data_IF_129242181190
#
_entry.id   IF_129242181190
#
_cell.length_a   1.000
_cell.length_b   1.000
_cell.length_c   1.000
_cell.angle_alpha   90.00
_cell.angle_beta   90.00
_cell.angle_gamma   90.00
#
_symmetry.space_group_name_H-M   'P 1'
#
loop_
_entity.id
_entity.type
_entity.pdbx_description
1 polymer ?
#
# COMPACT_ATOMS: atom_id res chain seq x y z
N UNK A 1 -12.40 21.54 -43.20
CA UNK A 1 -11.79 21.64 -41.50
C UNK A 1 -12.25 20.55 -40.71
N UNK A 2 -11.55 20.49 -40.62
CA UNK A 2 -11.02 19.28 -39.25
C UNK A 2 -11.92 19.44 -38.27
N UNK A 3 -13.05 18.92 -38.26
CA UNK A 3 -14.31 19.27 -36.79
C UNK A 3 -13.86 18.38 -35.64
N UNK A 4 -12.45 19.08 -34.77
CA UNK A 4 -12.10 18.35 -33.81
C UNK A 4 -12.60 18.69 -32.48
N UNK A 5 -13.81 18.83 -31.84
CA UNK A 5 -14.40 18.81 -30.87
C UNK A 5 -14.42 18.30 -29.71
N UNK A 6 -13.85 18.58 -28.09
CA UNK A 6 -13.51 17.97 -27.13
C UNK A 6 -14.18 18.47 -25.92
N UNK A 7 -15.20 17.58 -25.23
CA UNK A 7 -15.39 18.02 -23.98
C UNK A 7 -14.71 17.80 -22.90
N UNK A 8 -14.73 17.71 -22.18
CA UNK A 8 -13.48 17.17 -20.60
C UNK A 8 -14.22 17.49 -19.44
N UNK A 9 -14.53 16.77 -18.54
CA UNK A 9 -14.78 17.11 -17.28
C UNK A 9 -13.88 17.13 -16.17
N UNK A 10 -12.93 16.00 -16.06
CA UNK A 10 -12.16 15.90 -15.57
C UNK A 10 -10.85 15.17 -16.67
N UNK A 11 -9.69 15.58 -16.93
CA UNK A 11 -8.31 15.42 -17.19
C UNK A 11 -8.54 13.75 -17.44
N UNK A 12 -9.22 12.90 -18.56
CA UNK A 12 -9.63 11.29 -17.81
C UNK A 12 -10.53 11.15 -19.06
N UNK A 13 -10.41 9.88 -20.08
CA UNK A 13 -11.03 9.57 -20.94
C UNK A 13 -12.61 9.26 -20.79
N UNK A 14 -12.65 8.59 -19.27
CA UNK A 14 -14.06 8.55 -19.05
C UNK A 14 -14.66 9.15 -18.93
N UNK A 15 -14.59 10.60 -18.72
CA UNK A 15 -15.28 11.56 -18.81
C UNK A 15 -15.28 12.66 -19.82
N UNK A 16 -15.24 12.55 -20.71
CA UNK A 16 -14.66 13.03 -22.05
C UNK A 16 -15.58 12.61 -23.29
N UNK A 17 -16.11 13.48 -24.17
CA UNK A 17 -16.74 13.48 -25.42
C UNK A 17 -15.86 13.49 -26.30
N UNK A 18 -15.71 13.22 -27.45
CA UNK A 18 -14.78 13.99 -28.42
C UNK A 18 -15.48 13.25 -29.78
N UNK A 19 -15.22 14.58 -30.93
CA UNK A 19 -15.29 14.34 -32.51
C UNK A 19 -14.22 14.89 -33.17
N UNK A 20 -14.09 13.71 -33.89
CA UNK A 20 -13.32 13.63 -34.56
C UNK A 20 -13.50 13.15 -35.84
N UNK A 21 -14.26 13.83 -37.13
CA UNK A 21 -14.27 14.15 -38.73
C UNK A 21 -16.21 13.11 -38.18
N UNK A 22 -16.12 11.76 -39.02
CA UNK A 22 -17.71 11.06 -38.71
C UNK A 22 -17.24 10.25 -37.07
N UNK A 23 -16.85 10.22 -36.44
CA UNK A 23 -16.80 9.85 -34.78
C UNK A 23 -16.50 10.67 -33.82
N UNK A 24 -17.62 9.76 -32.84
CA UNK A 24 -18.12 10.07 -31.76
C UNK A 24 -17.19 9.26 -30.64
N UNK A 25 -16.96 9.48 -29.69
CA UNK A 25 -16.44 8.71 -28.41
C UNK A 25 -16.60 9.29 -27.04
N UNK A 26 -17.74 8.58 -26.84
CA UNK A 26 -18.20 9.22 -25.66
C UNK A 26 -17.58 8.50 -24.43
N UNK A 27 -17.18 8.62 -23.57
CA UNK A 27 -16.10 7.65 -22.38
C UNK A 27 -15.46 6.48 -23.16
N UNK A 28 -15.88 5.22 -22.94
CA UNK A 28 -15.68 4.24 -23.53
C UNK A 28 -16.29 3.86 -24.84
N UNK A 29 -17.29 4.47 -25.33
CA UNK A 29 -17.82 3.51 -26.45
C UNK A 29 -17.86 4.43 -27.66
N UNK A 30 -17.27 4.04 -28.67
CA UNK A 30 -16.95 4.38 -30.06
C UNK A 30 -18.15 4.74 -30.86
N UNK A 31 -18.47 5.66 -31.59
CA UNK A 31 -19.69 5.72 -32.01
C UNK A 31 -19.11 6.36 -33.66
N UNK A 32 -19.68 5.50 -34.78
CA UNK A 32 -19.52 5.87 -36.38
C UNK A 32 -20.73 6.05 -36.97
N UNK A 33 -20.74 7.68 -37.18
CA UNK A 33 -21.55 8.14 -38.40
C UNK A 33 -21.35 8.19 -39.71
N UNK A 34 -22.57 8.28 -40.42
CA UNK A 34 -22.36 8.11 -41.78
C UNK A 34 -22.05 9.66 -42.32
N UNK A 35 -21.97 10.70 -41.47
CA UNK A 35 -21.72 11.95 -42.05
C UNK A 35 -21.65 12.72 -40.61
N UNK A 36 -20.75 13.79 -40.80
CA UNK A 36 -20.17 14.73 -39.60
C UNK A 36 -21.03 15.41 -38.88
N UNK A 37 -22.41 15.63 -39.65
CA UNK A 37 -23.10 16.43 -39.06
C UNK A 37 -23.92 15.43 -38.62
N UNK A 38 -24.25 14.53 -38.71
CA UNK A 38 -24.99 13.63 -37.50
C UNK A 38 -24.14 13.27 -36.42
N UNK A 39 -22.37 12.83 -36.67
CA UNK A 39 -21.71 13.05 -35.61
C UNK A 39 -21.81 14.20 -34.50
N UNK A 40 -21.72 15.44 -35.19
CA UNK A 40 -21.85 16.45 -34.25
C UNK A 40 -22.97 16.73 -33.55
N UNK A 41 -24.10 16.71 -34.12
CA UNK A 41 -25.30 16.12 -33.86
C UNK A 41 -25.25 15.50 -32.43
N UNK A 42 -24.98 14.36 -32.69
CA UNK A 42 -24.75 13.28 -31.35
C UNK A 42 -24.04 13.49 -29.95
N UNK A 43 -22.41 14.07 -30.88
CA UNK A 43 -21.61 15.10 -30.14
C UNK A 43 -22.48 16.31 -28.97
N UNK A 44 -23.12 17.09 -29.96
CA UNK A 44 -23.65 18.14 -29.07
C UNK A 44 -25.24 17.45 -28.05
N UNK A 45 -26.00 16.38 -28.33
CA UNK A 45 -26.33 16.28 -27.51
C UNK A 45 -26.08 15.32 -26.16
N UNK A 46 -25.22 14.52 -26.28
CA UNK A 46 -24.52 14.03 -24.94
C UNK A 46 -23.51 14.87 -24.28
N UNK A 47 -22.98 16.17 -24.55
CA UNK A 47 -22.70 17.09 -23.73
C UNK A 47 -23.61 17.90 -23.03
N UNK A 48 -25.14 17.64 -23.62
CA UNK A 48 -26.37 18.59 -23.32
C UNK A 48 -27.01 17.84 -22.37
N UNK A 49 -26.48 16.48 -21.98
CA UNK A 49 -27.35 15.43 -21.16
C UNK A 49 -26.65 15.28 -19.66
N UNK A 50 -24.84 15.55 -20.45
CA UNK A 50 -23.51 15.72 -19.41
C UNK A 50 -24.16 16.88 -18.43
N UNK A 51 -24.42 18.11 -18.95
CA UNK A 51 -24.45 19.71 -18.37
C UNK A 51 -26.24 19.32 -17.71
N UNK A 52 -27.41 18.75 -18.10
CA UNK A 52 -28.15 18.57 -17.36
C UNK A 52 -27.99 18.01 -16.31
N UNK A 53 -27.16 16.98 -15.92
CA UNK A 53 -26.87 15.60 -15.05
C UNK A 53 -25.75 16.49 -13.73
N UNK A 54 -25.84 18.13 -14.04
CA UNK A 54 -24.99 19.20 -13.13
C UNK A 54 -23.60 19.12 -13.72
N UNK A 55 -23.15 18.64 -14.16
CA UNK A 55 -21.69 18.66 -15.19
C UNK A 55 -21.46 20.55 -15.13
N UNK A 56 -20.53 20.99 -15.30
CA UNK A 56 -20.04 22.72 -15.73
C UNK A 56 -19.18 22.28 -16.75
N UNK A 57 -19.19 23.53 -17.55
CA UNK A 57 -18.47 23.76 -18.75
C UNK A 57 -16.75 23.81 -18.45
N UNK A 58 -15.78 23.01 -18.65
CA UNK A 58 -14.76 22.60 -19.48
C UNK A 58 -14.69 23.86 -20.77
N UNK A 59 -13.43 24.03 -20.76
CA UNK A 59 -12.80 24.95 -21.75
C UNK A 59 -13.27 24.09 -22.90
N UNK A 60 -14.08 24.24 -24.19
CA UNK A 60 -14.08 23.93 -25.21
C UNK A 60 -13.23 24.50 -26.08
N UNK A 61 -11.84 23.59 -25.95
CA UNK A 61 -10.72 24.53 -27.10
C UNK A 61 -11.03 23.57 -28.10
N UNK A 62 -11.06 24.56 -29.34
CA UNK A 62 -10.73 24.01 -30.70
C UNK A 62 -9.06 23.17 -30.70
N UNK A 63 -9.16 21.88 -30.96
CA UNK A 63 -7.72 21.41 -30.79
C UNK A 63 -6.80 21.83 -32.05
N UNK A 64 -6.82 22.78 -32.35
CA UNK A 64 -5.86 23.27 -33.53
C UNK A 64 -4.70 23.90 -33.27
N UNK A 65 -4.25 23.08 -32.18
CA UNK A 65 -2.90 22.94 -31.25
C UNK A 65 -2.74 21.06 -32.00
N UNK A 66 -1.54 20.59 -32.53
CA UNK A 66 -1.15 20.14 -33.80
C UNK A 66 -0.73 18.92 -32.55
N UNK A 67 -0.98 17.68 -32.28
CA UNK A 67 -1.44 17.09 -31.07
C UNK A 67 -0.73 15.98 -32.23
N UNK A 68 0.67 15.29 -31.71
CA UNK A 68 0.81 14.08 -32.42
C UNK A 68 0.37 13.64 -32.21
N UNK A 69 -0.37 12.78 -31.44
CA UNK A 69 -1.67 11.57 -31.41
C UNK A 69 -3.24 12.10 -31.28
N UNK A 70 -3.51 11.63 -32.73
CA UNK A 70 -4.78 11.65 -32.49
C UNK A 70 -5.30 10.79 -31.44
N UNK A 71 -7.05 11.28 -30.98
CA UNK A 71 -7.35 10.61 -29.74
C UNK A 71 -7.71 9.41 -29.58
N UNK A 72 -8.24 9.09 -31.06
CA UNK A 72 -8.11 7.52 -31.81
C UNK A 72 -6.98 6.69 -31.21
N UNK A 73 -6.41 7.22 -31.28
CA UNK A 73 -5.01 6.24 -31.40
C UNK A 73 -4.81 6.45 -30.00
N UNK A 74 -5.09 7.25 -29.05
CA UNK A 74 -4.59 7.45 -27.53
C UNK A 74 -5.67 6.37 -27.01
N UNK A 75 -6.80 6.84 -26.78
CA UNK A 75 -8.26 5.34 -26.66
C UNK A 75 -8.03 4.29 -27.06
N UNK A 76 -7.40 4.10 -28.76
CA UNK A 76 -6.65 2.52 -28.28
C UNK A 76 -5.79 1.96 -28.01
N UNK A 77 -4.43 2.92 -27.58
CA UNK A 77 -3.51 2.69 -26.50
C UNK A 77 -4.12 2.07 -25.26
N UNK A 78 -4.82 3.17 -24.69
CA UNK A 78 -5.56 3.36 -23.17
C UNK A 78 -6.54 1.78 -23.01
N UNK A 79 -6.85 1.21 -24.20
CA UNK A 79 -7.86 -0.24 -24.23
C UNK A 79 -6.88 -1.30 -24.29
N UNK A 80 -5.46 -0.97 -25.20
CA UNK A 80 -4.51 -1.97 -24.63
C UNK A 80 -4.06 -2.16 -23.47
N UNK A 81 -4.20 -1.25 -22.79
CA UNK A 81 -3.37 -1.25 -21.13
C UNK A 81 -4.51 -1.98 -20.13
N UNK A 82 -5.69 -1.52 -20.49
CA UNK A 82 -6.66 -1.74 -19.58
C UNK A 82 -7.00 -3.45 -19.90
N UNK A 83 -6.95 -3.55 -21.04
CA UNK A 83 -7.08 -5.49 -21.63
C UNK A 83 -5.96 -5.82 -20.52
N UNK A 84 -4.59 -5.88 -20.46
CA UNK A 84 -3.79 -6.15 -19.37
C UNK A 84 -3.60 -5.67 -18.24
N UNK A 85 -4.50 -5.70 -17.83
CA UNK A 85 -4.50 -4.62 -16.05
C UNK A 85 -4.21 -5.96 -15.62
N UNK A 86 -4.75 -7.15 -15.28
CA UNK A 86 -4.69 -8.44 -14.55
C UNK A 86 -3.55 -9.22 -15.24
N UNK A 87 -3.11 -9.13 -16.68
CA UNK A 87 -1.77 -9.35 -16.45
C UNK A 87 -0.65 -8.65 -15.71
N UNK A 88 -0.82 -7.34 -15.71
CA UNK A 88 0.18 -6.37 -15.02
C UNK A 88 0.36 -7.05 -13.52
N UNK A 89 -0.89 -6.97 -13.27
CA UNK A 89 -1.04 -7.23 -11.66
C UNK A 89 -0.50 -8.72 -11.19
N UNK A 90 -0.60 -9.56 -12.18
CA UNK A 90 -0.08 -11.00 -11.83
C UNK A 90 0.96 -11.11 -11.93
N UNK A 91 1.64 -10.16 -12.80
CA UNK A 91 3.25 -10.12 -13.24
C UNK A 91 3.85 -9.24 -11.90
N UNK A 92 3.15 -8.79 -10.82
CA UNK A 92 4.03 -7.57 -9.42
C UNK A 92 3.51 -8.46 -8.89
N UNK A 93 2.93 -9.75 -8.50
CA UNK A 93 1.86 -10.53 -7.20
C UNK A 93 3.17 -10.27 -6.61
N UNK A 94 3.60 -10.74 -5.01
CA UNK A 94 3.94 -10.51 -4.28
C UNK A 94 3.16 -11.73 -3.24
N UNK A 95 4.07 -12.92 -2.63
CA UNK A 95 3.70 -13.62 -1.90
C UNK A 95 3.73 -13.00 -0.66
N UNK A 96 2.57 -13.02 0.56
CA UNK A 96 2.55 -12.40 2.07
C UNK A 96 1.82 -13.36 2.59
N UNK A 97 2.09 -13.42 4.17
CA UNK A 97 1.48 -13.97 5.01
C UNK A 97 0.39 -13.09 5.82
N UNK A 98 -0.89 -13.31 5.51
CA UNK A 98 -2.24 -12.62 5.89
C UNK A 98 -2.11 -13.32 7.54
N UNK A 99 -2.74 -12.28 8.44
CA UNK A 99 -2.82 -12.37 9.72
C UNK A 99 -4.14 -12.10 9.88
N UNK A 100 -4.91 -13.03 10.67
CA UNK A 100 -6.06 -13.09 10.99
C UNK A 100 -5.93 -12.99 12.51
N UNK A 101 -6.44 -11.87 13.20
CA UNK A 101 -6.58 -11.88 14.54
C UNK A 101 -7.77 -12.86 15.40
N UNK A 102 -7.72 -13.38 16.57
CA UNK A 102 -8.79 -13.66 17.49
C UNK A 102 -8.67 -13.35 19.17
N UNK A 103 -9.95 -12.97 19.28
CA UNK A 103 -10.45 -12.60 20.71
C UNK A 103 -9.51 -13.93 21.96
N UNK A 104 -9.20 -13.68 22.54
CA UNK A 104 -8.43 -14.73 23.88
C UNK A 104 -8.42 -14.18 24.66
N UNK A 105 -8.36 -14.91 25.79
CA UNK A 105 -7.99 -14.42 27.19
C UNK A 105 -6.59 -14.64 27.29
N UNK A 106 -5.81 -15.53 26.84
CA UNK A 106 -4.59 -15.75 27.15
C UNK A 106 -3.86 -16.30 25.87
N UNK A 107 -2.49 -16.61 25.67
CA UNK A 107 -1.67 -17.33 24.77
C UNK A 107 -0.61 -17.46 25.72
N UNK A 108 -0.16 -18.55 25.64
CA UNK A 108 1.55 -19.06 26.14
C UNK A 108 2.58 -18.47 25.56
N UNK A 109 3.60 -18.36 26.29
CA UNK A 109 4.78 -17.47 25.78
C UNK A 109 5.37 -17.57 24.93
N UNK A 110 5.18 -18.82 24.01
CA UNK A 110 5.41 -18.98 22.52
C UNK A 110 4.82 -18.30 21.70
N UNK A 111 3.46 -18.47 21.77
CA UNK A 111 2.04 -18.53 20.42
C UNK A 111 2.46 -16.68 20.16
N UNK A 112 1.91 -17.26 18.76
CA UNK A 112 2.15 -15.84 17.98
C UNK A 112 0.94 -15.09 18.93
N UNK A 113 1.19 -13.66 18.77
CA UNK A 113 0.02 -13.28 19.21
C UNK A 113 0.38 -11.21 19.44
N UNK A 114 -1.10 -10.23 19.31
CA UNK A 114 -0.80 -9.21 19.49
C UNK A 114 -1.03 -9.02 20.96
N UNK A 115 -0.39 -8.01 21.08
CA UNK A 115 -0.44 -7.30 22.53
C UNK A 115 0.20 -8.26 23.99
N UNK A 116 -0.17 -8.90 24.71
CA UNK A 116 0.47 -9.47 25.73
C UNK A 116 1.60 -9.63 26.31
N UNK A 117 2.01 -11.11 27.13
CA UNK A 117 3.17 -11.30 27.69
C UNK A 117 3.83 -11.62 26.58
N UNK A 118 5.27 -11.33 26.27
CA UNK A 118 6.24 -12.08 25.55
C UNK A 118 7.46 -13.48 25.65
N UNK A 119 7.50 -14.27 25.28
CA UNK A 119 8.53 -15.07 25.41
C UNK A 119 10.01 -14.00 25.43
N UNK A 120 10.70 -13.97 26.64
CA UNK A 120 11.69 -13.45 26.99
C UNK A 120 12.55 -14.08 28.11
N UNK A 121 13.73 -14.73 27.43
CA UNK A 121 14.97 -15.05 28.65
C UNK A 121 15.50 -14.65 29.82
N UNK A 122 15.27 -14.91 30.90
CA UNK A 122 15.84 -14.37 32.36
C UNK A 122 17.30 -13.54 32.14
N UNK A 123 17.90 -14.01 31.13
CA UNK A 123 19.62 -13.94 30.93
C UNK A 123 19.52 -12.52 30.04
N UNK A 124 18.52 -12.10 29.85
CA UNK A 124 18.57 -11.23 28.95
C UNK A 124 17.97 -9.98 28.96
N UNK A 125 18.41 -8.74 28.94
CA UNK A 125 18.16 -7.32 29.23
C UNK A 125 16.63 -6.78 28.98
N UNK A 126 15.99 -6.56 29.19
CA UNK A 126 14.38 -6.58 28.51
C UNK A 126 14.20 -4.89 27.95
N UNK A 127 13.88 -4.72 26.81
CA UNK A 127 13.74 -3.76 26.01
C UNK A 127 13.04 -2.33 26.58
N UNK A 128 14.09 -1.47 26.92
CA UNK A 128 13.72 0.13 27.67
C UNK A 128 13.81 1.35 26.76
N UNK A 129 13.50 1.81 26.79
CA UNK A 129 13.37 3.37 25.86
C UNK A 129 14.58 4.30 27.00
N UNK A 130 15.33 5.25 25.91
CA UNK A 130 16.29 6.54 26.44
C UNK A 130 16.18 6.59 28.23
N UNK A 131 14.51 6.64 28.37
CA UNK A 131 14.05 7.31 29.99
C UNK A 131 14.09 6.43 31.19
N UNK A 132 14.50 4.72 30.34
CA UNK A 132 14.40 3.63 31.36
C UNK A 132 13.02 2.79 31.44
N UNK A 133 12.26 3.26 30.36
CA UNK A 133 10.69 3.11 30.25
C UNK A 133 10.92 1.32 29.62
N UNK A 134 10.67 0.22 30.61
CA UNK A 134 10.33 -0.87 29.66
C UNK A 134 9.00 -0.79 28.60
N UNK A 135 9.60 -1.29 27.43
CA UNK A 135 8.35 -1.18 26.21
C UNK A 135 7.77 -2.85 26.22
N UNK A 136 6.54 -2.00 25.45
CA UNK A 136 5.28 -3.04 25.50
C UNK A 136 5.02 -3.81 24.51
N UNK A 137 5.06 -5.08 24.43
CA UNK A 137 4.74 -5.82 23.37
C UNK A 137 3.55 -5.39 22.47
N UNK A 138 3.90 -4.83 20.84
CA UNK A 138 2.93 -4.96 20.17
C UNK A 138 2.81 -5.98 19.12
N UNK A 139 3.56 -7.22 19.11
CA UNK A 139 3.30 -7.88 18.40
C UNK A 139 4.61 -8.93 18.39
N UNK A 140 4.35 -10.15 18.75
CA UNK A 140 4.91 -11.63 18.15
C UNK A 140 4.80 -12.38 17.49
N UNK A 141 5.44 -12.65 16.59
CA UNK A 141 5.58 -13.80 15.26
C UNK A 141 6.28 -14.86 16.06
N UNK A 142 5.66 -15.86 15.88
CA UNK A 142 6.29 -17.36 15.75
C UNK A 142 6.34 -18.35 15.21
N UNK A 143 7.55 -18.33 13.74
CA UNK A 143 8.12 -18.74 12.41
C UNK A 143 7.24 -20.35 12.58
N UNK A 144 7.56 -21.02 13.86
CA UNK A 144 7.02 -22.15 13.42
C UNK A 144 5.46 -22.62 13.40
N UNK A 145 4.54 -21.05 13.12
CA UNK A 145 3.09 -21.23 13.11
C UNK A 145 3.14 -20.61 11.78
N UNK A 146 3.75 -19.93 11.33
CA UNK A 146 3.62 -19.30 9.78
C UNK A 146 3.52 -20.92 8.47
N UNK A 147 2.58 -20.36 7.59
CA UNK A 147 3.50 -20.66 6.36
C UNK A 147 4.94 -20.21 6.11
N UNK A 148 5.47 -21.57 5.28
CA UNK A 148 6.88 -20.91 4.53
C UNK A 148 6.94 -19.68 3.93
N UNK A 149 7.94 -18.89 3.34
CA UNK A 149 7.87 -17.60 2.47
C UNK A 149 9.17 -17.37 2.46
N UNK A 150 9.94 -17.40 1.57
CA UNK A 150 11.11 -17.51 0.81
C UNK A 150 12.10 -16.36 1.74
N UNK A 151 12.01 -15.11 2.11
CA UNK A 151 12.69 -14.20 2.39
C UNK A 151 12.55 -14.20 3.85
N UNK A 152 11.45 -14.82 4.36
CA UNK A 152 10.94 -14.87 6.08
C UNK A 152 11.83 -15.85 6.61
N UNK A 153 12.32 -16.14 8.47
CA UNK A 153 12.86 -16.88 8.67
C UNK A 153 11.90 -18.09 8.80
N UNK A 154 12.52 -19.23 8.59
CA UNK A 154 11.84 -20.51 9.01
C UNK A 154 11.06 -21.21 10.27
N UNK A 155 11.82 -20.23 11.00
CA UNK A 155 11.73 -20.54 12.56
C UNK A 155 12.02 -19.52 13.51
N UNK A 156 12.40 -19.74 15.17
CA UNK A 156 12.40 -18.78 15.78
C UNK A 156 11.16 -17.76 15.98
N UNK A 157 11.78 -16.77 16.79
CA UNK A 157 10.44 -15.60 17.75
C UNK A 157 11.03 -14.34 17.03
N UNK A 158 10.10 -14.00 16.18
CA UNK A 158 10.22 -11.95 15.83
C UNK A 158 9.25 -11.31 16.83
N UNK A 159 9.81 -10.23 17.38
CA UNK A 159 8.90 -9.29 18.15
C UNK A 159 9.22 -8.22 17.90
N UNK A 160 8.03 -6.97 18.57
CA UNK A 160 7.94 -5.64 18.01
C UNK A 160 7.61 -5.11 19.50
N UNK A 161 8.25 -4.07 19.86
CA UNK A 161 8.01 -3.73 21.03
C UNK A 161 7.47 -2.11 20.83
N UNK A 162 6.57 -1.40 21.17
CA UNK A 162 7.07 0.30 21.51
C UNK A 162 6.54 0.76 22.85
N UNK A 163 7.03 1.86 23.08
CA UNK A 163 6.74 2.91 24.21
C UNK A 163 5.40 3.29 23.79
N UNK A 164 4.09 2.50 24.93
CA UNK A 164 2.67 3.10 24.42
C UNK A 164 3.08 4.59 25.94
N UNK A 165 3.82 5.52 26.04
CA UNK A 165 3.23 6.38 27.53
C UNK A 165 2.89 7.57 26.29
N UNK A 166 2.48 8.66 27.52
CA UNK A 166 2.10 9.59 26.96
C UNK A 166 3.12 10.74 26.50
N UNK A 167 4.43 10.04 26.25
CA UNK A 167 5.76 10.75 25.47
C UNK A 167 5.59 10.37 23.91
N UNK A 168 4.95 9.54 23.70
CA UNK A 168 5.38 8.93 22.28
C UNK A 168 3.67 8.81 21.45
N UNK A 169 3.46 8.93 19.74
CA UNK A 169 2.85 8.79 19.34
C UNK A 169 2.76 7.08 19.21
N UNK A 170 2.33 5.92 19.58
CA UNK A 170 2.17 4.61 19.30
C UNK A 170 4.11 4.43 19.32
N UNK A 171 4.80 5.04 20.42
CA UNK A 171 5.98 4.46 20.14
C UNK A 171 7.46 5.13 19.33
N UNK A 172 6.86 6.41 18.21
CA UNK A 172 7.39 7.29 17.57
C UNK A 172 7.41 8.34 18.43
N UNK A 173 8.78 9.18 18.39
CA UNK A 173 9.46 10.05 18.35
C UNK A 173 9.55 11.18 17.39
N UNK A 174 10.27 10.53 16.16
CA UNK A 174 10.17 11.03 14.58
C UNK A 174 9.37 9.81 14.00
N UNK A 175 9.08 10.54 13.15
CA UNK A 175 8.33 9.70 12.03
C UNK A 175 8.78 9.99 10.05
N UNK A 176 9.13 9.01 9.71
CA UNK A 176 9.52 7.57 10.27
C UNK A 176 10.64 7.57 11.25
N UNK A 177 10.52 6.78 11.49
CA UNK A 177 11.84 6.41 13.02
C UNK A 177 12.42 4.94 12.61
N UNK A 178 14.39 5.44 12.46
CA UNK A 178 14.97 4.31 12.18
C UNK A 178 15.59 4.03 13.08
N UNK A 179 15.91 5.13 14.44
CA UNK A 179 16.46 4.75 15.51
C UNK A 179 15.55 3.85 16.62
N UNK A 180 15.99 2.52 17.14
CA UNK A 180 15.27 1.60 18.11
C UNK A 180 14.90 2.37 19.06
N UNK A 181 15.12 3.31 19.42
CA UNK A 181 14.99 4.02 20.67
C UNK A 181 13.61 3.73 21.29
N UNK A 182 12.27 4.27 21.08
CA UNK A 182 10.96 4.22 21.24
C UNK A 182 10.49 2.93 20.85
N UNK A 183 11.14 1.98 20.06
CA UNK A 183 10.51 1.34 19.52
C UNK A 183 11.56 0.02 19.63
N UNK A 184 11.38 -1.25 19.88
CA UNK A 184 12.27 -2.33 18.91
C UNK A 184 12.07 -3.76 18.62
N UNK A 185 12.63 -4.27 17.58
CA UNK A 185 12.23 -5.21 16.97
C UNK A 185 13.18 -6.49 17.34
N UNK A 186 13.27 -7.14 18.45
CA UNK A 186 14.05 -8.19 18.53
C UNK A 186 13.97 -9.94 18.14
N UNK A 187 14.53 -9.96 17.76
CA UNK A 187 14.39 -11.63 17.03
C UNK A 187 15.27 -12.68 17.75
N UNK A 188 14.51 -13.62 17.94
CA UNK A 188 14.87 -14.76 18.87
C UNK A 188 15.26 -16.00 17.78
N UNK A 189 16.24 -16.31 17.32
CA UNK A 189 16.40 -17.68 16.10
C UNK A 189 16.52 -18.86 17.18
N UNK A 190 16.61 -19.05 18.43
CA UNK A 190 16.54 -20.35 19.14
C UNK A 190 15.99 -20.13 20.67
N UNK A 191 14.83 -21.07 20.49
CA UNK A 191 13.50 -20.74 21.16
C UNK A 191 14.23 -21.89 23.01
N UNK A 192 13.77 -21.33 23.49
CA UNK A 192 14.04 -22.52 25.27
C UNK A 192 12.26 -22.65 25.49
N UNK A 193 12.04 -23.87 25.39
CA UNK A 193 11.32 -24.21 26.66
C UNK A 193 10.74 -24.66 27.39
N UNK A 194 12.09 -23.97 28.34
CA UNK A 194 11.72 -24.52 29.87
C UNK A 194 11.29 -23.03 30.33
N UNK A 195 9.97 -22.82 30.77
CA UNK A 195 9.16 -21.53 30.93
C UNK A 195 10.48 -21.57 32.28
N UNK A 196 10.93 -21.80 33.17
CA UNK A 196 12.08 -21.98 34.32
C UNK A 196 13.22 -20.90 33.78
N UNK A 197 13.39 -20.88 32.04
CA UNK A 197 14.49 -19.94 32.01
C UNK A 197 13.46 -18.72 31.69
N UNK A 198 12.52 -18.01 31.10
CA UNK A 198 12.06 -17.03 30.81
C UNK A 198 11.16 -16.66 31.59
N UNK A 199 11.16 -15.32 31.53
CA UNK A 199 10.51 -14.19 32.37
C UNK A 199 9.04 -14.46 32.96
N UNK A 200 8.57 -14.63 33.20
CA UNK A 200 6.95 -14.80 34.49
C UNK A 200 6.48 -13.92 34.67
N UNK A 201 7.10 -12.78 35.24
CA UNK A 201 6.14 -11.88 35.83
C UNK A 201 7.15 -10.58 35.55
N UNK A 202 5.68 -9.66 34.36
CA UNK A 202 5.77 -8.64 34.01
C UNK A 202 5.35 -7.10 34.36
N UNK A 203 5.19 -7.52 35.97
CA UNK A 203 4.54 -6.03 36.59
C UNK A 203 4.94 -4.90 36.58
N UNK A 204 6.78 -4.67 36.45
CA UNK A 204 7.59 -3.54 35.66
C UNK A 204 7.18 -2.99 34.13
N UNK A 205 6.55 -3.83 33.43
CA UNK A 205 6.29 -3.06 32.24
C UNK A 205 4.67 -1.80 32.60
N UNK A 206 4.64 -0.71 31.91
CA UNK A 206 3.61 -0.05 31.86
C UNK A 206 2.34 -0.73 31.61
N UNK A 207 1.04 -0.03 31.35
CA UNK A 207 -0.18 -0.45 31.25
C UNK A 207 0.42 0.22 30.05
N UNK A 208 -1.05 -0.77 28.80
CA UNK A 208 -0.67 -1.13 27.34
C UNK A 208 -1.84 0.47 26.86
N UNK A 209 -0.80 1.74 26.47
CA UNK A 209 -1.85 2.46 25.91
C UNK A 209 -1.46 2.47 24.47
N UNK A 210 -1.28 1.56 23.89
CA UNK A 210 -1.42 1.36 22.39
C UNK A 210 -2.33 1.20 21.75
N UNK A 211 -2.13 0.75 19.99
CA UNK A 211 -3.53 0.46 19.16
C UNK A 211 -4.10 -0.39 19.17
N UNK A 212 -4.18 -1.46 20.65
CA UNK A 212 -5.16 -2.37 21.28
C UNK A 212 -6.11 -1.57 22.49
N UNK A 213 -7.30 -1.80 22.15
CA UNK A 213 -7.83 -0.27 23.01
C UNK A 213 -8.94 -1.03 24.43
N UNK A 214 -9.37 -2.48 23.63
CA UNK A 214 -9.92 -3.15 24.58
C UNK A 214 -9.36 -4.78 25.00
N UNK A 215 -8.29 -5.11 24.11
CA UNK A 215 -8.06 -6.56 24.05
C UNK A 215 -6.61 -6.27 24.13
N UNK A 216 -6.23 -6.93 25.67
CA UNK A 216 -4.89 -7.06 26.15
C UNK A 216 -3.88 -8.23 25.32
N UNK A 217 -4.66 -9.05 24.64
CA UNK A 217 -3.35 -9.95 23.92
C UNK A 217 -5.17 -10.67 22.75
N UNK A 218 -4.46 -10.95 21.88
CA UNK A 218 -5.30 -11.67 20.73
C UNK A 218 -4.77 -12.97 19.88
N UNK A 219 -5.07 -13.81 20.00
CA UNK A 219 -4.67 -14.98 19.00
C UNK A 219 -4.45 -14.70 17.86
N UNK A 220 -3.25 -15.52 17.23
CA UNK A 220 -3.15 -14.74 15.32
C UNK A 220 -3.36 -16.37 14.38
N UNK A 221 -3.56 -16.28 13.61
CA UNK A 221 -3.70 -17.22 12.67
C UNK A 221 -2.65 -16.72 11.17
N UNK A 222 -2.61 -17.70 10.45
CA UNK A 222 -1.71 -17.26 9.49
C UNK A 222 -2.17 -17.79 8.04
N UNK A 223 -2.34 -17.15 7.20
CA UNK A 223 -2.62 -17.79 5.43
C UNK A 223 -1.51 -17.33 4.46
N UNK A 224 -1.51 -18.06 4.04
CA UNK A 224 -0.24 -17.44 2.65
C UNK A 224 -1.28 -16.88 1.73
N UNK A 225 -0.92 -15.65 1.40
CA UNK A 225 -1.98 -15.29 -0.28
C UNK A 225 -0.46 -14.78 -0.81
N UNK A 226 -1.19 -13.76 -1.66
CA UNK A 226 -0.36 -12.78 -2.98
C UNK A 226 -1.03 -11.78 -2.91
N UNK A 227 -0.48 -10.97 -3.67
CA UNK A 227 -1.28 -9.37 -3.87
C UNK A 227 -0.01 -8.88 -4.51
N UNK A 228 -0.46 -7.96 -6.12
CA UNK A 228 0.01 -7.52 -6.95
C UNK A 228 0.54 -5.83 -6.30
N UNK A 229 1.41 -5.16 -6.54
CA UNK A 229 1.89 -4.26 -6.32
C UNK A 229 1.14 -2.63 -5.70
N UNK A 230 0.71 -1.93 -4.91
CA UNK A 230 -0.04 -0.74 -4.70
C UNK A 230 0.18 0.05 -5.61
N UNK A 231 -0.51 0.76 -6.22
CA UNK A 231 -0.67 2.35 -6.94
C UNK A 231 0.14 3.35 -5.87
N UNK A 232 0.13 2.65 -4.64
CA UNK A 232 1.04 4.00 -3.68
C UNK A 232 2.26 3.56 -3.12
N UNK A 233 2.72 2.30 -3.80
CA UNK A 233 4.37 2.07 -3.43
C UNK A 233 5.40 3.00 -4.39
N UNK A 234 6.18 3.40 -4.48
CA UNK A 234 6.91 4.01 -4.67
C UNK A 234 7.51 3.54 -5.84
N UNK A 235 7.70 2.24 -6.12
CA UNK A 235 8.40 1.71 -7.13
C UNK A 235 7.13 1.08 -8.22
N UNK A 236 5.97 1.34 -8.13
CA UNK A 236 4.86 1.58 -8.76
C UNK A 236 5.13 1.99 -10.21
N UNK A 237 5.35 3.51 -10.12
CA UNK A 237 5.74 4.25 -10.98
C UNK A 237 6.64 3.84 -12.17
N UNK A 238 7.61 2.97 -11.77
CA UNK A 238 9.15 2.63 -12.07
C UNK A 238 8.15 1.33 -12.89
N UNK A 239 7.90 0.59 -11.73
CA UNK A 239 7.25 -1.11 -12.76
C UNK A 239 6.30 -1.14 -13.45
N UNK A 240 5.16 0.07 -13.66
CA UNK A 240 4.18 0.10 -15.00
C UNK A 240 5.54 -0.03 -16.41
N UNK A 241 5.66 1.46 -15.93
CA UNK A 241 6.33 2.37 -17.27
C UNK A 241 7.91 1.26 -17.47
N UNK A 242 7.92 0.54 -16.76
CA UNK A 242 9.50 -0.60 -17.40
C UNK A 242 7.94 -1.78 -18.28
N UNK A 243 7.32 -2.08 -17.75
CA UNK A 243 5.85 -2.99 -18.15
C UNK A 243 5.59 -2.99 -19.63
N UNK A 244 5.14 -1.72 -19.48
CA UNK A 244 4.11 -1.15 -20.85
C UNK A 244 5.59 -0.82 -21.72
N UNK A 245 5.59 -1.19 -22.90
CA UNK A 245 6.50 -0.79 -24.22
C UNK A 245 6.02 1.04 -24.51
N UNK A 246 4.39 1.10 -24.28
CA UNK A 246 4.38 2.24 -25.09
C UNK A 246 5.08 3.42 -23.96
N UNK A 247 5.28 3.40 -22.71
CA UNK A 247 5.90 4.31 -21.63
C UNK A 247 7.53 4.80 -22.12
N UNK A 248 8.08 3.55 -23.19
CA UNK A 248 9.68 3.25 -22.87
C UNK A 248 9.80 3.88 -24.44
N UNK A 249 8.78 5.15 -25.06
CA UNK A 249 8.84 5.87 -26.30
C UNK A 249 10.46 7.03 -26.41
N UNK A 250 11.17 6.67 -27.08
CA UNK A 250 12.11 7.99 -27.10
C UNK A 250 11.83 8.94 -28.16
N UNK A 251 12.47 10.01 -27.90
CA UNK A 251 11.92 11.28 -28.84
C UNK A 251 10.16 11.58 -29.22
N UNK A 252 9.62 11.36 -28.29
CA UNK A 252 8.33 12.48 -28.13
C UNK A 252 8.49 13.59 -27.71
N UNK A 253 7.49 14.23 -28.56
CA UNK A 253 7.06 16.20 -28.29
C UNK A 253 6.76 16.04 -26.47
N UNK A 254 6.31 17.33 -26.26
CA UNK A 254 5.86 17.63 -24.82
C UNK A 254 4.74 17.55 -25.30
N UNK A 255 3.43 17.25 -25.78
CA UNK A 255 2.00 17.11 -26.02
C UNK A 255 1.70 15.47 -25.94
N UNK A 256 3.04 14.51 -26.66
CA UNK A 256 2.42 13.41 -26.50
C UNK A 256 3.04 12.95 -25.29
N UNK A 257 4.07 13.61 -24.41
CA UNK A 257 4.34 13.32 -23.23
C UNK A 257 3.01 13.06 -21.95
N UNK A 258 2.30 14.26 -22.17
CA UNK A 258 1.39 14.56 -21.64
C UNK A 258 -0.06 13.96 -21.93
N UNK A 259 0.02 13.38 -23.01
CA UNK A 259 -1.00 12.35 -23.20
C UNK A 259 -0.56 11.10 -23.06
N UNK A 260 0.45 10.74 -22.76
CA UNK A 260 0.77 9.45 -22.17
C UNK A 260 0.42 9.35 -20.67
N UNK A 261 1.03 10.52 -20.30
CA UNK A 261 0.73 10.59 -18.69
C UNK A 261 -0.89 10.53 -18.31
N UNK A 262 -1.62 11.95 -19.01
CA UNK A 262 -3.32 11.46 -18.70
C UNK A 262 -3.60 9.92 -18.74
N UNK A 263 -2.70 9.35 -19.93
CA UNK A 263 -3.61 7.76 -20.18
C UNK A 263 -2.91 6.82 -19.07
N UNK A 264 -1.55 7.10 -18.34
CA UNK A 264 -1.17 6.63 -17.54
C UNK A 264 -1.98 6.66 -16.41
N UNK A 265 -2.66 7.99 -15.51
CA UNK A 265 -3.63 8.13 -14.75
C UNK A 265 -4.69 7.01 -14.58
N UNK A 266 -5.52 7.33 -15.81
CA UNK A 266 -6.69 6.46 -15.91
C UNK A 266 -6.12 5.12 -16.16
N UNK A 267 -5.21 4.78 -16.04
CA UNK A 267 -4.88 3.20 -16.27
C UNK A 267 -4.58 2.95 -14.45
N UNK A 268 -3.58 3.87 -14.07
CA UNK A 268 -3.44 3.34 -12.50
C UNK A 268 -4.83 3.51 -11.38
N UNK A 269 -5.68 4.75 -11.97
CA UNK A 269 -7.27 4.89 -11.16
C UNK A 269 -8.07 3.48 -11.61
N UNK A 270 -7.96 2.71 -12.71
CA UNK A 270 -8.89 1.32 -13.04
C UNK A 270 -7.64 0.37 -12.22
N UNK A 271 -6.36 0.57 -12.05
CA UNK A 271 -5.83 -0.81 -11.38
C UNK A 271 -5.87 -0.55 -9.64
N UNK A 272 -6.22 0.93 -9.18
CA UNK A 272 -6.35 0.89 -7.85
C UNK A 272 -7.71 0.84 -7.58
N UNK A 273 -8.56 0.81 -8.11
CA UNK A 273 -10.40 0.56 -8.21
C UNK A 273 -10.35 -1.34 -7.30
N UNK A 274 -9.66 -1.94 -8.71
CA UNK A 274 -9.67 -3.29 -8.97
C UNK A 274 -8.47 -3.93 -7.45
N UNK A 275 -7.88 -3.01 -7.60
CA UNK A 275 -6.80 -4.03 -6.21
C UNK A 275 -6.24 -3.51 -5.25
N UNK A 276 -6.48 -2.44 -4.98
CA UNK A 276 -6.31 -1.66 -3.67
C UNK A 276 -6.43 -1.82 -2.20
N UNK A 277 -7.73 -1.75 -2.42
CA UNK A 277 -8.84 -2.83 -1.43
C UNK A 277 -8.70 -3.99 -0.97
N UNK A 278 -7.42 -4.62 -1.61
CA UNK A 278 -6.83 -5.71 -1.02
C UNK A 278 -5.81 -5.72 0.12
N UNK A 279 -4.95 -4.52 0.10
CA UNK A 279 -4.16 -4.30 0.90
C UNK A 279 -4.25 -4.22 2.13
N UNK A 280 -5.36 -3.98 2.69
CA UNK A 280 -6.50 -3.87 4.31
C UNK A 280 -5.73 -5.09 4.87
N UNK A 281 -5.76 -5.05 6.03
CA UNK A 281 -5.87 -6.23 7.05
C UNK A 281 -3.95 -6.13 7.59
N UNK A 282 -3.78 -6.92 8.79
CA UNK A 282 -2.94 -7.52 9.15
C UNK A 282 -1.59 -8.80 8.53
N UNK A 283 -0.40 -8.36 8.34
CA UNK A 283 0.53 -9.27 7.06
C UNK A 283 2.07 -8.88 7.69
N UNK A 284 2.46 -9.98 7.10
CA UNK A 284 4.19 -10.43 7.22
C UNK A 284 4.27 -10.24 5.52
N UNK A 285 5.27 -9.41 4.97
CA UNK A 285 5.79 -9.60 3.61
C UNK A 285 4.61 -9.28 2.67
N UNK A 286 5.19 -8.87 1.25
CA UNK A 286 3.64 -8.34 0.67
C UNK A 286 4.36 -7.09 0.36
N UNK A 287 3.41 -6.11 -0.16
CA UNK A 287 3.00 -4.71 -0.21
C UNK A 287 2.50 -3.94 0.49
N UNK A 288 2.77 -3.47 1.20
CA UNK A 288 1.99 -2.22 2.19
C UNK A 288 0.56 -1.72 1.69
N UNK A 289 -0.06 -1.33 2.35
CA UNK A 289 -1.14 -0.58 2.06
C UNK A 289 -0.32 0.59 2.54
N UNK A 290 -0.78 1.83 1.98
CA UNK A 290 -0.37 3.17 2.28
C UNK A 290 -1.81 4.00 2.88
N UNK A 291 -1.99 5.08 3.73
CA UNK A 291 -2.91 5.85 3.79
C UNK A 291 -3.09 7.29 3.67
N UNK A 292 -1.24 7.64 3.74
CA UNK A 292 -0.85 8.86 2.74
C UNK A 292 0.13 8.26 2.46
N UNK A 293 0.99 9.61 1.94
CA UNK A 293 2.64 9.05 0.80
C UNK A 293 3.41 8.03 1.47
N UNK A 294 4.06 7.16 0.46
CA UNK A 294 4.59 6.32 0.80
C UNK A 294 6.04 6.96 1.18
N UNK A 295 6.50 6.89 2.89
CA UNK A 295 7.61 8.08 3.17
C UNK A 295 8.62 7.45 2.69
N UNK A 296 8.84 5.77 2.33
CA UNK A 296 9.94 5.41 1.97
C UNK A 296 11.43 5.96 1.54
N UNK A 297 10.39 6.44 0.26
CA UNK A 297 11.27 7.58 -0.23
C UNK A 297 12.41 8.45 -0.17
N UNK A 298 11.89 8.96 1.15
CA UNK A 298 12.90 9.26 1.97
C UNK A 298 13.71 9.29 2.80
N UNK A 299 13.63 7.69 2.94
CA UNK A 299 14.81 6.97 3.82
C UNK A 299 15.58 6.51 3.19
N UNK A 300 15.87 6.80 1.74
CA UNK A 300 16.93 5.64 0.79
C UNK A 300 17.90 5.89 1.31
N UNK A 301 18.68 5.01 1.78
CA UNK A 301 20.47 5.30 2.18
C UNK A 301 20.96 4.26 0.83
N UNK A 302 22.26 3.83 1.31
CA UNK A 302 22.98 2.32 0.55
C UNK A 302 21.68 1.47 -0.08
N UNK A 303 20.79 0.95 0.44
CA UNK A 303 19.53 -0.15 0.39
C UNK A 303 18.01 0.73 0.80
N UNK A 304 17.69 0.34 0.32
CA UNK A 304 16.12 0.72 0.95
C UNK A 304 15.13 0.29 1.56
N UNK A 305 13.99 0.65 2.26
CA UNK A 305 13.43 -0.23 3.20
C UNK A 305 12.21 -1.05 2.39
N UNK A 306 12.63 -2.17 1.72
CA UNK A 306 11.89 -2.26 0.63
C UNK A 306 10.25 -3.88 1.18
N UNK A 307 11.28 -4.49 2.24
CA UNK A 307 10.32 -5.60 2.10
C UNK A 307 9.59 -4.86 3.42
N UNK A 308 8.01 -5.27 3.32
CA UNK A 308 7.20 -4.91 4.33
C UNK A 308 7.67 -6.10 5.84
N UNK A 309 8.28 -5.99 6.65
CA UNK A 309 8.18 -6.48 7.85
C UNK A 309 7.11 -7.12 8.29
N UNK A 310 6.30 -6.29 8.85
CA UNK A 310 5.07 -6.13 9.55
C UNK A 310 4.34 -5.20 9.54
N UNK A 311 2.71 -5.47 8.92
CA UNK A 311 1.89 -4.36 9.41
C UNK A 311 0.40 -5.03 9.41
N UNK A 312 0.02 -3.87 10.91
CA UNK A 312 -1.04 -4.04 11.95
C UNK A 312 -1.91 -2.66 11.39
N UNK A 313 -3.19 -2.41 10.55
CA UNK A 313 -3.66 -2.01 10.40
C UNK A 313 -4.90 -1.96 11.37
N UNK A 314 -5.58 -0.78 11.39
CA UNK A 314 -7.19 -0.42 12.28
C UNK A 314 -7.80 -1.77 11.98
N UNK A 315 -8.85 -2.43 13.40
CA UNK A 315 -9.64 -3.20 13.19
C UNK A 315 -10.48 -2.98 14.41
N UNK A 316 -11.91 -2.88 13.66
CA UNK A 316 -13.00 -2.74 14.46
C UNK A 316 -13.47 -3.85 15.00
N UNK A 317 -13.14 -5.43 14.47
CA UNK A 317 -13.87 -6.50 15.27
C UNK A 317 -13.14 -7.10 16.06
N UNK A 318 -11.83 -6.12 16.29
CA UNK A 318 -10.85 -6.92 17.90
C UNK A 318 -10.52 -5.31 18.41
N UNK A 319 -10.93 -4.44 18.22
CA UNK A 319 -10.89 -2.54 18.78
C UNK A 319 -9.48 -2.50 18.49
N UNK A 320 -8.73 -2.84 17.17
CA UNK A 320 -7.37 -2.24 16.69
C UNK A 320 -7.57 -0.42 16.59
N UNK A 321 -6.86 0.36 17.04
CA UNK A 321 -7.15 1.36 16.31
C UNK A 321 -5.37 1.94 16.32
N UNK A 322 -5.52 3.17 15.39
CA UNK A 322 -4.85 3.83 15.17
C UNK A 322 -4.40 4.97 14.47
N UNK A 323 -5.13 5.97 15.37
CA UNK A 323 -5.77 6.83 15.28
C UNK A 323 -6.96 7.00 14.80
N UNK A 324 -6.73 7.93 13.78
CA UNK A 324 -8.29 7.78 13.10
C UNK A 324 -7.99 6.88 11.64
N UNK A 325 -8.46 5.41 11.77
CA UNK A 325 -8.30 4.60 11.46
C UNK A 325 -7.41 3.64 10.11
N UNK A 326 -6.10 4.25 11.02
CA UNK A 326 -5.17 4.26 10.54
C UNK A 326 -4.03 2.80 10.73
N UNK A 327 -2.87 2.49 10.02
CA UNK A 327 -2.07 1.51 10.47
C UNK A 327 -0.60 1.74 10.66
N UNK A 328 0.02 0.42 11.44
CA UNK A 328 1.50 0.70 11.76
C UNK A 328 2.04 -0.15 10.57
N UNK A 329 3.15 0.37 10.91
CA UNK A 329 4.12 -0.42 9.57
C UNK A 329 5.59 -0.81 10.06
N UNK A 330 6.18 -1.55 9.68
CA UNK A 330 7.67 -2.24 9.98
C UNK A 330 8.31 -2.33 8.24
N UNK A 331 9.41 -1.89 8.59
CA UNK A 331 10.29 -2.20 7.44
C UNK A 331 11.17 -2.48 7.26
N UNK A 332 12.11 -3.37 6.29
CA UNK A 332 13.50 -4.07 6.82
C UNK A 332 14.30 -3.76 5.28
N UNK A 333 15.43 -3.78 5.34
CA UNK A 333 16.37 -3.36 4.37
C UNK A 333 16.40 -5.13 3.78
N UNK A 334 16.11 -5.44 2.45
CA UNK A 334 16.69 -7.05 2.21
C UNK A 334 17.96 -7.58 2.73
N UNK A 335 18.59 -6.93 2.49
CA UNK A 335 19.96 -7.47 2.88
C UNK A 335 20.03 -7.88 4.32
N UNK A 336 19.35 -6.62 4.94
CA UNK A 336 19.31 -7.15 6.54
C UNK A 336 18.36 -8.43 6.73
N UNK A 337 17.46 -8.45 6.34
CA UNK A 337 16.54 -9.36 6.42
C UNK A 337 17.22 -11.11 6.10
N UNK A 338 17.74 -10.83 5.02
CA UNK A 338 18.61 -12.42 4.66
C UNK A 338 20.04 -12.39 5.87
N UNK A 339 20.26 -11.71 6.50
CA UNK A 339 21.49 -11.84 7.23
C UNK A 339 20.71 -12.28 8.87
N UNK A 340 19.54 -11.69 8.85
CA UNK A 340 18.78 -12.17 9.87
C UNK A 340 19.22 -10.63 11.14
N UNK A 341 19.07 -9.79 10.82
CA UNK A 341 19.87 -8.31 10.96
C UNK A 341 18.66 -7.38 11.24
N UNK A 342 18.17 -7.98 12.57
CA UNK A 342 16.84 -6.95 12.97
C UNK A 342 17.39 -5.33 13.37
N UNK A 343 18.15 -4.95 13.38
CA UNK A 343 18.78 -3.45 13.52
C UNK A 343 18.38 -2.35 12.18
N UNK A 344 18.03 -3.11 11.10
CA UNK A 344 17.93 -2.17 10.31
C UNK A 344 16.39 -2.01 9.84
N UNK A 345 15.74 -1.83 11.04
CA UNK A 345 14.04 -1.67 10.54
C UNK A 345 13.84 -0.03 10.68
N UNK A 346 12.89 0.25 9.57
CA UNK A 346 12.03 1.27 9.84
C UNK A 346 11.04 1.32 10.14
N UNK A 347 10.51 1.84 11.27
CA UNK A 347 9.28 2.05 11.85
C UNK A 347 8.02 2.89 11.20
N UNK A 348 6.88 3.01 11.30
CA UNK A 348 5.84 4.12 10.79
C UNK A 348 4.78 3.75 11.02
N UNK A 349 3.41 5.28 11.07
CA UNK A 349 2.30 5.30 11.43
C UNK A 349 2.20 6.23 10.37
N UNK A 350 0.93 6.01 10.16
CA UNK A 350 0.23 6.79 9.42
C UNK A 350 -1.80 6.43 9.49
N UNK A 351 -2.45 7.85 9.43
CA UNK A 351 -3.91 7.47 9.79
C UNK A 351 -4.39 8.55 8.57
N UNK A 352 -5.79 8.34 8.49
CA UNK A 352 -6.60 9.48 7.89
C UNK A 352 -6.33 11.27 8.41
#
# INVERSE_FOLDING_TARGET
>A
MKCNKKFVWHSSYRTSIYLDDCTVLDGRELFQFSSEAEAEAFFDQCVQELLADGWREPSIANDEENKDFTLYQVYEMYLGLESRLDEFANATAKPYIEITAHSTTETTLWQSKFGGLPYFPKHLEYPTSPRGIPLNLLAQINFAETPKIEDLPEKGILQFYIETSEKTTYGLEDDPQLAQTTFRVIYFPEIDLNIDNLLNNFDFVPEFLGPLLEEECLALKFTAKSHPISVTDYQFNDFHKRYFSIFQQSNLTEAMKMSLEEMADDFIYEYSEKYEHLLKGHRLGGYPKFVQDDIRYFCMQEEGYDFLLFQMDSNDDHSIMWGDVGVGQFFIQPSALKRLDFSKVLYTYACS
#
